data_IF_814400465370
#
_entry.id   IF_814400465370
#
_cell.length_a   1.000
_cell.length_b   1.000
_cell.length_c   1.000
_cell.angle_alpha   90.00
_cell.angle_beta   90.00
_cell.angle_gamma   90.00
#
_symmetry.space_group_name_H-M   'P 1'
#
loop_
_entity.id
_entity.type
_entity.pdbx_description
1 polymer ?
#
# COMPACT_ATOMS: atom_id res chain seq x y z
N UNK A 1 0.40 -10.02 13.39
CA UNK A 1 0.21 -8.77 14.27
C UNK A 1 0.41 -9.03 15.85
N UNK A 2 -0.03 -10.25 16.87
CA UNK A 2 1.04 -10.36 18.01
C UNK A 2 1.98 -9.69 18.56
N UNK A 3 3.53 -10.09 17.13
CA UNK A 3 4.90 -9.55 17.49
C UNK A 3 4.71 -8.25 17.46
N UNK A 4 4.27 -7.42 16.17
CA UNK A 4 4.02 -5.78 16.38
C UNK A 4 3.38 -5.18 17.52
N UNK A 5 2.49 -5.53 17.77
CA UNK A 5 1.72 -5.38 18.98
C UNK A 5 2.68 -5.20 19.91
N UNK A 6 3.08 -6.41 20.24
CA UNK A 6 4.20 -6.48 21.85
C UNK A 6 5.12 -5.72 21.47
N UNK A 7 5.72 -4.80 20.39
CA UNK A 7 6.95 -4.30 20.25
C UNK A 7 6.58 -3.28 20.44
N UNK A 8 5.50 -2.78 19.67
CA UNK A 8 5.00 -1.28 19.85
C UNK A 8 4.58 -0.62 21.19
N UNK A 9 3.97 -1.62 21.83
CA UNK A 9 3.68 -1.76 22.97
C UNK A 9 4.60 -1.79 24.53
N UNK A 10 5.55 -2.86 24.14
CA UNK A 10 7.06 -2.57 24.77
C UNK A 10 7.73 -0.91 24.83
N UNK A 11 7.59 -0.54 23.75
CA UNK A 11 8.56 0.41 23.77
C UNK A 11 7.64 1.96 23.97
N UNK A 12 6.04 1.66 23.43
CA UNK A 12 5.31 3.00 24.24
C UNK A 12 4.64 2.71 25.17
N UNK A 13 4.15 1.97 25.89
CA UNK A 13 3.06 2.17 27.10
C UNK A 13 3.33 3.28 27.62
N UNK A 14 4.33 3.84 28.37
CA UNK A 14 4.57 4.73 29.28
C UNK A 14 4.50 5.96 28.18
N UNK A 15 4.02 6.16 27.21
CA UNK A 15 3.89 7.30 26.01
C UNK A 15 2.01 7.55 25.82
N UNK A 16 1.61 6.36 25.38
CA UNK A 16 0.47 6.02 24.88
C UNK A 16 -0.02 4.94 25.69
N UNK A 17 -1.50 5.41 26.41
CA UNK A 17 -2.42 5.12 27.08
C UNK A 17 -2.86 3.84 26.18
N UNK A 18 -3.25 3.60 24.59
CA UNK A 18 -3.89 2.68 24.46
C UNK A 18 -2.78 2.21 22.98
N UNK A 19 -2.96 1.09 22.60
CA UNK A 19 -2.67 0.81 20.79
C UNK A 19 -4.02 -0.27 20.42
N UNK A 20 -3.90 0.05 19.64
CA UNK A 20 -5.06 -0.55 18.78
C UNK A 20 -4.59 -1.22 17.57
N UNK A 21 -4.09 -2.62 17.58
CA UNK A 21 -3.98 -3.30 16.52
C UNK A 21 -5.31 -3.35 15.41
N UNK A 22 -4.88 -2.97 14.05
CA UNK A 22 -5.62 -2.97 13.46
C UNK A 22 -4.88 -3.69 12.12
N UNK A 23 -5.63 -5.45 11.86
CA UNK A 23 -4.88 -5.98 10.02
C UNK A 23 -5.72 -5.62 8.97
N UNK A 24 -5.31 -4.58 7.83
CA UNK A 24 -5.91 -4.79 6.52
C UNK A 24 -5.76 -5.57 5.71
N UNK A 25 -6.70 -6.32 5.61
CA UNK A 25 -6.34 -7.54 4.11
C UNK A 25 -6.95 -7.33 3.03
N UNK A 26 -5.92 -7.47 1.77
CA UNK A 26 -6.08 -6.56 0.58
C UNK A 26 -5.97 -7.80 -0.33
N UNK A 27 -6.27 -8.83 0.06
CA UNK A 27 -5.88 -10.43 -0.48
C UNK A 27 -7.43 -9.87 -2.12
N UNK A 28 -7.52 -10.75 -3.29
CA UNK A 28 -8.57 -10.56 -4.18
C UNK A 28 -9.38 -11.42 -4.13
N UNK A 29 -9.09 -12.79 -3.25
CA UNK A 29 -9.82 -13.32 -2.74
C UNK A 29 -10.70 -13.14 -1.20
N UNK A 30 -11.94 -13.26 -1.46
CA UNK A 30 -12.94 -13.29 -0.12
C UNK A 30 -12.60 -14.02 0.51
N UNK A 31 -12.03 -14.46 1.71
CA UNK A 31 -11.77 -15.12 2.66
C UNK A 31 -11.79 -14.87 4.01
N UNK A 32 -12.06 -15.58 4.91
CA UNK A 32 -12.13 -15.27 6.42
C UNK A 32 -11.36 -15.61 7.26
N UNK A 33 -10.42 -14.22 7.25
CA UNK A 33 -9.12 -14.08 8.33
C UNK A 33 -9.50 -14.58 9.65
N UNK A 34 -8.71 -15.32 10.70
CA UNK A 34 -8.85 -15.04 11.81
C UNK A 34 -8.06 -14.23 12.35
N UNK A 35 -9.00 -12.70 13.46
CA UNK A 35 -8.44 -12.18 14.04
C UNK A 35 -8.16 -12.66 15.44
N UNK A 36 -7.88 -14.18 15.35
CA UNK A 36 -7.07 -14.04 17.15
C UNK A 36 -6.32 -15.09 17.07
N UNK A 37 -4.97 -14.79 17.71
CA UNK A 37 -3.99 -15.54 18.12
C UNK A 37 -4.10 -16.43 19.46
N UNK A 38 -4.17 -17.51 18.90
CA UNK A 38 -4.34 -18.42 20.55
C UNK A 38 -3.50 -19.34 20.79
N UNK A 39 -3.22 -19.24 22.15
CA UNK A 39 -2.15 -20.82 22.48
C UNK A 39 -2.85 -21.19 23.59
N UNK A 40 -2.51 -22.24 23.85
CA UNK A 40 -3.51 -23.48 24.92
C UNK A 40 -2.79 -24.70 25.21
N UNK A 41 -2.37 -25.10 26.80
CA UNK A 41 -2.27 -26.32 26.66
C UNK A 41 -3.54 -26.69 27.24
N UNK A 42 -4.15 -28.28 27.38
CA UNK A 42 -4.86 -29.16 28.41
C UNK A 42 -5.36 -27.98 29.61
N UNK A 43 -6.49 -27.73 30.01
CA UNK A 43 -6.94 -27.03 31.13
C UNK A 43 -6.86 -25.86 31.08
N UNK A 44 -5.30 -25.21 30.25
CA UNK A 44 -5.28 -24.00 30.62
C UNK A 44 -4.72 -22.95 29.04
N UNK A 45 -5.64 -21.84 29.17
CA UNK A 45 -5.50 -20.72 28.04
C UNK A 45 -4.01 -19.83 28.59
N UNK A 46 -2.81 -20.56 27.25
CA UNK A 46 -1.83 -19.18 27.79
C UNK A 46 -2.03 -18.16 27.56
N UNK A 47 -2.18 -17.59 26.34
CA UNK A 47 -2.50 -16.49 25.53
C UNK A 47 -3.81 -16.60 24.58
N UNK A 48 -3.89 -15.06 24.65
CA UNK A 48 -5.16 -15.12 23.74
C UNK A 48 -4.98 -13.70 23.12
N UNK A 49 -4.87 -13.65 22.48
CA UNK A 49 -4.50 -12.51 21.83
C UNK A 49 -5.24 -11.60 20.55
N UNK A 50 -6.80 -10.90 20.39
CA UNK A 50 -7.51 -10.22 19.58
C UNK A 50 -6.96 -8.91 19.01
N UNK A 51 -7.12 -8.60 17.52
CA UNK A 51 -6.94 -7.66 17.26
C UNK A 51 -7.97 -7.22 15.89
N UNK A 52 -8.33 -5.98 15.47
CA UNK A 52 -9.13 -5.72 14.34
C UNK A 52 -9.14 -5.92 13.45
N UNK A 53 -9.50 -6.55 12.75
CA UNK A 53 -9.46 -6.92 11.21
C UNK A 53 -10.06 -6.22 10.12
N UNK A 54 -9.79 -5.39 8.87
CA UNK A 54 -10.56 -5.01 7.85
C UNK A 54 -10.64 -5.89 6.78
N UNK A 55 -11.04 -6.31 6.61
CA UNK A 55 -10.95 -7.39 5.01
C UNK A 55 -11.40 -5.96 3.69
N UNK A 56 -11.00 -5.95 3.14
CA UNK A 56 -11.50 -5.17 2.04
C UNK A 56 -12.06 -5.82 0.81
N UNK A 57 -11.67 -7.15 0.47
CA UNK A 57 -12.93 -7.63 -0.58
C UNK A 57 -14.29 -7.88 -0.25
N UNK A 58 -14.54 -7.70 1.28
CA UNK A 58 -16.00 -7.58 1.84
C UNK A 58 -16.59 -6.51 1.66
N UNK A 59 -16.04 -5.42 1.97
CA UNK A 59 -16.74 -4.11 1.67
C UNK A 59 -16.85 -3.55 0.47
N UNK A 60 -17.99 -3.62 0.65
CA UNK A 60 -18.64 -3.05 -0.97
C UNK A 60 -18.28 -1.44 -0.77
N UNK A 61 -17.74 -1.09 -1.87
CA UNK A 61 -16.80 0.30 -2.52
C UNK A 61 -18.23 1.40 -1.80
N UNK A 62 -19.18 1.28 -2.67
CA UNK A 62 -20.76 1.94 -2.72
C UNK A 62 -20.86 2.64 -1.44
N UNK A 63 -20.20 1.86 -0.18
CA UNK A 63 -20.59 2.52 1.36
C UNK A 63 -19.96 3.40 1.26
N UNK A 64 -18.97 3.54 0.76
CA UNK A 64 -17.20 4.14 1.48
C UNK A 64 -17.61 5.62 0.47
N UNK A 65 -18.21 5.65 -0.76
CA UNK A 65 -17.75 6.99 -1.83
C UNK A 65 -18.23 8.03 -1.09
N UNK A 66 -19.78 8.24 -0.34
CA UNK A 66 -19.88 9.46 -0.04
C UNK A 66 -19.10 9.67 1.62
N UNK A 67 -18.32 8.98 1.91
CA UNK A 67 -17.39 9.41 3.03
C UNK A 67 -16.68 10.20 3.17
N UNK A 68 -16.45 10.83 4.14
CA UNK A 68 -15.11 11.95 4.25
C UNK A 68 -13.98 11.10 4.50
N UNK A 69 -13.49 9.73 4.83
CA UNK A 69 -12.43 8.83 5.17
C UNK A 69 -11.30 8.87 4.31
N UNK A 70 -10.03 9.74 4.72
CA UNK A 70 -9.24 9.23 4.03
C UNK A 70 -8.48 7.99 3.67
N UNK A 71 -8.42 6.97 4.60
CA UNK A 71 -8.17 6.03 4.21
C UNK A 71 -9.10 4.83 3.67
N UNK A 72 -10.64 4.99 3.85
CA UNK A 72 -11.32 4.62 2.72
C UNK A 72 -11.19 5.02 1.02
N UNK A 73 -11.32 6.05 0.68
CA UNK A 73 -10.66 7.14 -0.19
C UNK A 73 -9.08 6.21 -1.25
N UNK A 74 -8.33 6.31 0.11
CA UNK A 74 -6.81 5.61 -0.60
C UNK A 74 -6.86 3.79 -1.08
N UNK A 75 -8.07 3.22 0.06
CA UNK A 75 -8.65 1.53 0.14
C UNK A 75 -9.43 1.18 -0.58
N UNK A 76 -9.98 2.36 -1.88
CA UNK A 76 -11.15 1.52 -2.37
C UNK A 76 -10.80 0.70 -3.64
N UNK A 77 -9.92 0.95 -4.01
CA UNK A 77 -9.40 -0.08 -5.15
C UNK A 77 -9.20 -1.63 -4.83
N UNK A 78 -9.16 -1.54 -3.38
CA UNK A 78 -9.35 -3.26 -3.40
C UNK A 78 -9.93 -2.98 -2.42
N UNK A 79 -10.94 -2.73 -2.00
CA UNK A 79 -12.90 -2.83 -2.01
C UNK A 79 -13.41 -3.97 -3.20
N UNK A 80 -15.04 -4.62 -2.83
CA UNK A 80 -15.69 -5.27 -3.45
C UNK A 80 -16.22 -4.69 -4.65
N UNK A 81 -15.47 -4.67 -5.37
CA UNK A 81 -16.35 -4.35 -6.95
C UNK A 81 -15.91 -5.40 -8.50
N UNK A 82 -16.75 -5.32 -9.23
CA UNK A 82 -16.91 -5.65 -10.34
C UNK A 82 -15.90 -5.43 -11.35
N UNK A 83 -15.31 -5.81 -12.54
CA UNK A 83 -14.36 -5.21 -13.70
C UNK A 83 -15.42 -4.39 -14.29
N UNK A 84 -16.76 -4.34 -14.17
CA UNK A 84 -17.34 -3.30 -15.14
C UNK A 84 -18.10 -2.01 -14.45
N UNK A 85 -17.41 -2.45 -13.11
CA UNK A 85 -17.65 -1.06 -12.13
C UNK A 85 -16.38 -0.52 -12.10
N UNK A 86 -14.88 -0.84 -12.45
CA UNK A 86 -13.75 -0.34 -11.85
C UNK A 86 -13.51 1.13 -12.69
N UNK A 87 -14.20 1.21 -13.89
CA UNK A 87 -14.20 2.48 -14.72
C UNK A 87 -15.19 3.87 -13.26
N UNK A 88 -16.09 3.41 -12.94
CA UNK A 88 -17.54 4.06 -12.24
C UNK A 88 -16.45 4.34 -10.64
N UNK A 89 -15.77 3.05 -10.22
CA UNK A 89 -14.96 3.11 -8.81
C UNK A 89 -13.76 4.53 -8.82
N UNK A 90 -12.89 4.23 -10.14
CA UNK A 90 -12.07 5.32 -9.89
C UNK A 90 -12.31 7.06 -10.53
N UNK A 91 -13.91 6.70 -11.12
CA UNK A 91 -14.41 8.59 -11.07
C UNK A 91 -14.78 8.53 -9.76
N UNK A 92 -15.29 7.55 -8.99
CA UNK A 92 -16.09 8.03 -7.59
C UNK A 92 -14.53 8.26 -6.51
N UNK A 93 -13.75 7.44 -6.91
CA UNK A 93 -12.42 8.05 -5.75
C UNK A 93 -11.73 9.16 -5.96
N UNK A 94 -11.92 9.57 -7.65
CA UNK A 94 -11.32 11.24 -7.93
C UNK A 94 -12.69 12.59 -7.39
N UNK A 95 -13.57 12.08 -7.47
CA UNK A 95 -14.76 13.09 -6.28
C UNK A 95 -14.60 12.48 -5.07
N UNK A 96 -14.28 11.86 -4.43
CA UNK A 96 -13.59 11.64 -2.80
C UNK A 96 -12.60 12.66 -2.56
N UNK A 97 -11.70 12.20 -3.70
CA UNK A 97 -10.60 12.75 -3.13
C UNK A 97 -10.69 14.31 -3.01
N UNK A 98 -11.60 14.68 -4.09
CA UNK A 98 -11.25 16.37 -4.43
C UNK A 98 -12.28 16.76 -2.66
N UNK A 99 -13.07 16.28 -2.16
CA UNK A 99 -13.66 17.15 -0.77
C UNK A 99 -12.98 16.80 0.12
N UNK A 100 -12.18 15.78 -0.17
CA UNK A 100 -10.52 15.65 0.82
C UNK A 100 -9.70 16.58 0.86
N UNK A 101 -9.66 17.02 -0.70
CA UNK A 101 -8.37 18.61 -0.69
C UNK A 101 -9.03 19.59 0.11
N UNK A 102 -10.31 19.55 0.60
CA UNK A 102 -10.59 20.89 1.49
C UNK A 102 -10.17 21.17 2.74
N UNK A 103 -9.87 19.90 3.26
CA UNK A 103 -9.57 19.29 4.60
C UNK A 103 -8.26 18.82 4.86
N UNK A 104 -7.88 18.43 3.97
CA UNK A 104 -6.32 18.18 4.15
C UNK A 104 -4.88 18.64 3.24
N UNK A 105 -3.80 18.84 4.25
CA UNK A 105 -3.21 19.38 3.70
C UNK A 105 -2.20 18.26 2.29
N UNK A 106 -1.61 19.28 1.12
CA UNK A 106 -0.81 18.53 0.15
C UNK A 106 -0.34 16.82 0.79
N UNK A 107 0.66 16.87 1.65
CA UNK A 107 1.49 15.81 1.85
C UNK A 107 0.17 13.92 2.23
N UNK A 108 -0.74 14.34 2.69
CA UNK A 108 -1.57 13.77 2.81
C UNK A 108 -2.70 13.21 2.00
N UNK A 109 -2.77 14.27 0.89
CA UNK A 109 -3.29 14.12 -0.50
C UNK A 109 -2.31 12.95 -1.02
N UNK A 110 -0.86 13.77 -1.24
CA UNK A 110 -0.01 12.88 -2.54
C UNK A 110 0.03 10.78 -1.55
N UNK A 111 -0.34 11.00 -0.20
CA UNK A 111 -0.02 9.76 0.39
C UNK A 111 -1.39 8.87 -0.17
N UNK A 112 -2.28 9.26 -0.07
CA UNK A 112 -4.32 9.28 -0.33
C UNK A 112 -3.73 8.00 -1.89
N UNK A 113 -3.54 9.53 -2.80
CA UNK A 113 -3.01 9.24 -4.33
C UNK A 113 -2.22 8.27 -4.54
N UNK A 114 -0.93 8.51 -3.89
CA UNK A 114 0.05 7.17 -3.90
C UNK A 114 -0.35 6.26 -3.58
N UNK A 115 -1.06 5.36 -2.77
CA UNK A 115 -1.60 4.23 -2.56
C UNK A 115 -2.91 3.43 -3.32
N UNK A 116 -3.72 4.69 -3.69
CA UNK A 116 -4.49 4.45 -4.80
C UNK A 116 -4.35 3.94 -6.12
N UNK A 117 -2.80 4.79 -6.52
CA UNK A 117 -2.36 4.45 -8.14
C UNK A 117 -1.74 3.02 -7.88
N UNK A 118 -0.86 2.42 -6.92
CA UNK A 118 -0.42 1.45 -6.42
C UNK A 118 -1.68 0.18 -6.88
N UNK A 119 -3.05 0.67 -6.99
CA UNK A 119 -4.02 -0.71 -6.96
C UNK A 119 -4.65 -0.80 -8.27
N UNK A 120 -5.30 0.75 -8.73
CA UNK A 120 -5.57 0.78 -9.90
C UNK A 120 -5.72 0.50 -11.11
N UNK A 121 -3.84 0.45 -10.96
CA UNK A 121 -3.34 0.44 -12.25
C UNK A 121 -3.40 1.35 -13.16
N UNK A 122 -2.25 2.94 -13.51
CA UNK A 122 -2.55 3.63 -13.89
C UNK A 122 -2.80 3.97 -15.00
N UNK A 123 -3.67 4.16 -15.76
CA UNK A 123 -4.08 4.50 -17.07
C UNK A 123 -4.47 5.58 -17.80
N UNK A 124 -3.62 6.68 -18.18
CA UNK A 124 -3.65 8.13 -18.64
C UNK A 124 -4.81 7.82 -19.54
N UNK A 125 -5.36 7.12 -20.57
CA UNK A 125 -6.38 7.05 -21.05
C UNK A 125 -7.49 7.92 -20.54
N UNK A 126 -7.67 6.91 -20.13
CA UNK A 126 -8.65 6.33 -19.23
C UNK A 126 -8.89 7.91 -17.94
N UNK A 127 -8.25 8.12 -17.64
CA UNK A 127 -8.08 8.67 -16.40
C UNK A 127 -8.40 10.67 -17.01
N UNK A 128 -7.94 10.54 -18.08
CA UNK A 128 -8.07 11.92 -18.56
C UNK A 128 -9.79 11.91 -19.41
N UNK A 129 -10.20 10.72 -19.70
CA UNK A 129 -11.52 10.75 -20.18
C UNK A 129 -12.69 11.00 -19.27
N UNK A 130 -12.35 10.51 -17.94
CA UNK A 130 -12.97 10.33 -16.64
C UNK A 130 -12.93 11.73 -16.50
N UNK A 131 -11.82 12.06 -16.42
CA UNK A 131 -11.58 13.53 -16.09
C UNK A 131 -12.83 14.15 -16.94
N UNK A 132 -12.65 14.36 -17.99
CA UNK A 132 -13.34 15.10 -19.02
C UNK A 132 -15.15 15.13 -18.95
N UNK A 133 -15.75 14.11 -18.56
CA UNK A 133 -16.70 13.64 -18.01
C UNK A 133 -17.20 14.27 -16.87
N UNK A 134 -16.08 14.19 -15.12
CA UNK A 134 -16.42 15.33 -14.30
C UNK A 134 -16.53 16.80 -14.21
N UNK A 135 -15.84 16.82 -15.15
CA UNK A 135 -15.74 18.58 -15.91
C UNK A 135 -17.30 18.89 -16.42
N UNK A 136 -17.46 18.08 -16.92
CA UNK A 136 -18.69 17.82 -17.83
C UNK A 136 -20.04 18.19 -16.97
N UNK A 137 -20.22 17.63 -15.66
CA UNK A 137 -20.86 16.90 -14.96
C UNK A 137 -21.20 18.19 -13.37
N UNK A 138 -19.43 18.35 -13.08
CA UNK A 138 -19.03 18.71 -12.11
C UNK A 138 -18.18 19.45 -12.19
N UNK A 139 -18.25 21.08 -12.83
CA UNK A 139 -17.11 21.83 -13.60
C UNK A 139 -15.81 22.35 -12.60
N UNK A 140 -16.85 22.96 -11.49
CA UNK A 140 -16.08 23.45 -10.18
C UNK A 140 -15.08 22.26 -9.73
N UNK A 141 -15.68 21.19 -9.66
CA UNK A 141 -14.52 19.96 -9.28
C UNK A 141 -13.93 19.43 -10.16
N UNK A 142 -14.12 19.71 -11.50
CA UNK A 142 -13.29 18.76 -12.47
C UNK A 142 -12.29 19.82 -12.78
N UNK A 143 -12.50 21.10 -12.79
CA UNK A 143 -10.96 22.36 -13.44
C UNK A 143 -10.08 21.97 -11.85
N UNK A 144 -10.54 22.28 -10.48
CA UNK A 144 -9.69 21.60 -9.50
C UNK A 144 -8.86 20.80 -9.50
N UNK A 145 -9.68 19.73 -10.14
CA UNK A 145 -8.35 18.21 -10.65
C UNK A 145 -7.30 18.57 -11.66
N UNK A 146 -7.90 19.14 -12.84
CA UNK A 146 -6.83 19.46 -13.91
C UNK A 146 -5.72 20.47 -13.36
N UNK A 147 -6.14 21.27 -12.50
CA UNK A 147 -4.71 21.47 -11.87
C UNK A 147 -3.94 20.79 -11.33
N UNK A 148 -4.34 20.03 -10.56
CA UNK A 148 -3.26 19.25 -9.51
C UNK A 148 -2.61 18.27 -10.78
N UNK A 149 -3.14 17.57 -11.51
CA UNK A 149 -2.75 16.63 -12.76
C UNK A 149 -1.66 16.87 -12.96
N UNK A 150 -0.51 18.07 -13.01
CA UNK A 150 0.99 18.26 -12.80
C UNK A 150 1.62 18.04 -12.10
N UNK A 151 1.08 18.11 -10.60
CA UNK A 151 1.49 17.72 -9.46
C UNK A 151 1.81 16.39 -9.29
N UNK A 152 0.52 15.68 -9.52
CA UNK A 152 0.14 13.93 -9.76
C UNK A 152 0.95 13.44 -10.60
N UNK A 153 1.30 14.09 -11.17
CA UNK A 153 2.38 13.61 -12.72
C UNK A 153 3.79 13.36 -11.88
N UNK A 154 3.74 14.09 -11.37
CA UNK A 154 5.74 14.32 -10.58
C UNK A 154 5.48 13.67 -8.96
N UNK A 155 4.38 13.20 -8.33
CA UNK A 155 4.19 12.24 -7.62
C UNK A 155 4.72 10.79 -7.93
N UNK A 156 3.84 10.45 -9.20
CA UNK A 156 3.84 8.74 -9.40
C UNK A 156 4.92 8.84 -10.19
N UNK A 157 5.83 9.41 -10.91
CA UNK A 157 6.66 9.51 -11.87
C UNK A 157 7.99 9.44 -11.46
N UNK A 158 8.45 10.60 -10.48
CA UNK A 158 9.87 11.11 -9.83
C UNK A 158 10.40 9.72 -8.53
N UNK A 159 9.36 9.29 -8.06
CA UNK A 159 9.76 8.75 -6.84
C UNK A 159 9.26 7.13 -7.60
N UNK A 160 8.53 6.74 -7.76
CA UNK A 160 8.23 5.05 -8.26
C UNK A 160 9.10 4.73 -9.54
N UNK A 161 10.27 6.12 -10.19
CA UNK A 161 11.61 5.65 -10.79
C UNK A 161 12.50 5.55 -10.33
N UNK A 162 12.72 5.68 -9.17
CA UNK A 162 14.32 6.46 -8.43
C UNK A 162 13.96 5.22 -7.31
N UNK A 163 12.73 4.52 -6.77
CA UNK A 163 12.62 3.21 -6.31
C UNK A 163 12.88 2.30 -6.76
N UNK A 164 11.85 2.13 -8.10
CA UNK A 164 11.97 0.95 -8.80
C UNK A 164 13.80 0.92 -9.68
N UNK A 165 14.17 2.11 -10.07
CA UNK A 165 15.53 1.44 -10.01
C UNK A 165 16.96 1.27 -8.90
N UNK A 166 16.29 1.93 -7.87
CA UNK A 166 17.17 1.49 -6.86
C UNK A 166 16.84 0.08 -6.57
N UNK A 167 15.60 -0.75 -6.44
CA UNK A 167 15.15 -2.04 -5.95
C UNK A 167 15.45 -3.10 -7.11
N UNK A 168 15.15 -2.08 -8.28
CA UNK A 168 15.88 -3.59 -9.63
C UNK A 168 17.22 -4.04 -9.48
N UNK A 169 18.48 -2.54 -9.11
CA UNK A 169 19.49 -2.48 -8.91
C UNK A 169 20.15 -3.56 -8.08
N UNK A 170 19.27 -3.52 -6.82
CA UNK A 170 19.79 -4.35 -5.55
C UNK A 170 19.29 -5.68 -5.66
N UNK A 171 17.99 -6.07 -6.40
CA UNK A 171 17.70 -7.28 -6.61
C UNK A 171 18.73 -8.23 -8.40
N UNK A 172 19.06 -6.89 -8.86
CA UNK A 172 19.70 -7.66 -10.27
C UNK A 172 21.22 -8.01 -9.46
N UNK A 173 21.86 -6.76 -8.68
CA UNK A 173 22.91 -7.62 -8.23
C UNK A 173 23.13 -8.74 -7.16
N UNK A 174 21.73 -8.70 -6.49
CA UNK A 174 21.50 -10.05 -5.52
C UNK A 174 21.36 -11.49 -6.64
N UNK A 175 21.13 -11.38 -7.70
CA UNK A 175 20.51 -12.74 -8.28
C UNK A 175 21.88 -12.94 -9.07
N UNK A 176 22.72 -11.91 -9.29
CA UNK A 176 24.10 -12.30 -9.91
C UNK A 176 25.00 -12.63 -9.40
N UNK A 177 25.14 -12.37 -7.70
CA UNK A 177 25.81 -12.74 -6.53
C UNK A 177 25.33 -14.27 -6.17
N UNK A 178 24.26 -14.78 -6.01
CA UNK A 178 23.77 -15.95 -6.05
C UNK A 178 23.95 -16.79 -6.70
N UNK A 179 23.68 -16.80 -8.25
CA UNK A 179 24.19 -17.07 -10.13
C UNK A 179 25.49 -17.86 -9.48
N UNK A 180 26.68 -16.59 -8.86
CA UNK A 180 28.32 -17.07 -8.54
C UNK A 180 28.55 -18.11 -7.73
N UNK A 181 27.46 -18.02 -6.68
CA UNK A 181 27.83 -18.40 -5.58
C UNK A 181 27.37 -19.85 -6.14
N UNK A 182 26.34 -20.24 -6.56
CA UNK A 182 25.64 -21.61 -7.14
C UNK A 182 26.88 -22.36 -7.88
N UNK A 183 27.43 -21.54 -9.06
CA UNK A 183 28.63 -21.82 -9.53
C UNK A 183 29.75 -22.17 -9.21
N UNK A 184 30.10 -22.04 -8.28
CA UNK A 184 31.37 -22.81 -7.17
C UNK A 184 32.16 -21.61 -6.92
N UNK A 185 31.55 -20.60 -6.90
CA UNK A 185 33.25 -19.33 -6.60
C UNK A 185 32.54 -19.06 -5.56
N UNK A 186 33.96 -18.86 -4.66
CA UNK A 186 34.31 -18.73 -3.27
C UNK A 186 33.26 -17.16 -3.00
N UNK A 187 33.09 -17.49 -1.51
CA UNK A 187 32.34 -15.85 -1.01
C UNK A 187 33.74 -14.47 -1.17
N UNK A 188 34.83 -15.30 -1.00
CA UNK A 188 35.79 -13.97 -1.01
C UNK A 188 35.68 -13.41 -2.48
N UNK A 189 35.82 -14.55 -3.73
CA UNK A 189 35.77 -14.18 -4.99
C UNK A 189 35.08 -13.15 -5.41
N UNK A 190 33.59 -13.68 -4.97
CA UNK A 190 32.36 -13.00 -4.86
C UNK A 190 32.27 -11.56 -5.28
N UNK A 191 32.83 -11.31 -3.24
CA UNK A 191 33.17 -10.09 -2.52
C UNK A 191 33.99 -9.39 -3.48
N UNK A 192 35.20 -9.77 -3.98
CA UNK A 192 36.18 -8.80 -4.22
C UNK A 192 35.55 -8.38 -6.34
N UNK A 193 34.88 -9.57 -6.83
CA UNK A 193 34.40 -9.05 -8.39
C UNK A 193 33.40 -8.31 -8.26
N UNK A 194 32.24 -7.91 -7.42
CA UNK A 194 31.15 -7.12 -6.97
C UNK A 194 31.68 -5.78 -6.33
N UNK A 195 32.59 -5.93 -5.35
CA UNK A 195 32.66 -4.97 -4.75
C UNK A 195 32.19 -4.77 -3.73
N UNK A 196 31.34 -5.91 -2.60
CA UNK A 196 30.33 -6.03 -1.83
C UNK A 196 30.80 -6.57 -0.45
N UNK A 197 31.25 -6.02 1.11
CA UNK A 197 31.66 -6.55 1.91
C UNK A 197 31.06 -8.33 1.89
N UNK A 198 32.29 -8.88 2.44
CA UNK A 198 31.85 -10.78 2.60
C UNK A 198 30.82 -10.80 3.32
N UNK A 199 30.51 -9.96 4.51
CA UNK A 199 29.60 -10.02 5.69
C UNK A 199 28.12 -9.72 5.24
N UNK A 200 28.14 -9.08 3.30
CA UNK A 200 26.64 -9.11 2.81
C UNK A 200 26.51 -10.02 2.37
N UNK A 201 27.25 -10.35 1.22
CA UNK A 201 27.60 -11.55 0.28
C UNK A 201 26.86 -13.18 1.23
N UNK A 202 27.29 -12.73 2.69
CA UNK A 202 27.03 -14.23 3.54
C UNK A 202 25.37 -14.14 3.82
N UNK A 203 24.91 -13.39 3.91
CA UNK A 203 23.61 -12.78 4.33
C UNK A 203 22.49 -13.42 3.07
N UNK A 204 23.47 -13.80 2.09
CA UNK A 204 22.51 -14.17 0.45
C UNK A 204 22.64 -15.88 0.38
N UNK A 205 23.52 -16.19 1.03
CA UNK A 205 24.18 -17.79 1.35
C UNK A 205 22.82 -18.06 1.91
#
# INVERSE_FOLDING_TARGET
MFIYFSRLFERYRKEHKLIIPIAIFTSEEIREEQDILEMSIPEHQILRFQFLKVELRKQNWRQFISSDNPVAAALLAKMGYTTKEAREVRGEFLRMFMQLRTRLDEGRLALIMSVADLYFKPDRALDEEILRELVKHYPEEGEAIMELMPAWKRWGYEEGKEEGKAEGKEEGQAEVIRKLLLHGFTPEAVSKAVEIPLDEIKKLM
#
